data_IF_650254883441
#
_entry.id   IF_650254883441
#
_cell.length_a   1.000
_cell.length_b   1.000
_cell.length_c   1.000
_cell.angle_alpha   90.00
_cell.angle_beta   90.00
_cell.angle_gamma   90.00
#
_symmetry.space_group_name_H-M   'P 1'
#
loop_
_entity.id
_entity.type
_entity.pdbx_description
1 polymer ?
#
# COMPACT_ATOMS: atom_id res chain seq x y z
N UNK A 1 3.18 -15.24 -31.75
CA UNK A 1 1.71 -14.65 -31.12
C UNK A 1 2.48 -14.31 -29.54
N UNK A 2 2.40 -12.87 -29.09
CA UNK A 2 2.49 -13.08 -27.29
C UNK A 2 1.63 -13.89 -26.90
N UNK A 3 1.51 -14.79 -26.06
CA UNK A 3 0.54 -15.10 -25.06
C UNK A 3 0.06 -14.19 -23.99
N UNK A 4 -1.40 -14.23 -24.33
CA UNK A 4 -2.25 -13.25 -23.02
C UNK A 4 -1.40 -13.58 -21.42
N UNK A 5 -0.51 -13.09 -20.98
CA UNK A 5 -0.61 -13.49 -19.46
C UNK A 5 -1.71 -12.91 -18.41
N UNK A 6 -2.39 -13.76 -17.45
CA UNK A 6 -3.24 -13.31 -16.76
C UNK A 6 -2.60 -12.52 -15.22
N UNK A 7 -2.51 -11.80 -14.78
CA UNK A 7 -1.90 -11.60 -13.76
C UNK A 7 -2.55 -10.88 -13.08
N UNK A 8 -2.84 -11.10 -11.69
CA UNK A 8 -3.25 -10.06 -10.21
C UNK A 8 -2.91 -9.11 -9.99
N UNK A 9 -3.45 -7.97 -10.06
CA UNK A 9 -3.26 -7.06 -10.25
C UNK A 9 -2.51 -6.39 -9.12
N UNK A 10 -2.57 -7.17 -7.29
CA UNK A 10 -1.63 -7.20 -6.27
C UNK A 10 -0.48 -7.37 -6.59
N UNK A 11 0.05 -8.60 -7.41
CA UNK A 11 1.47 -9.05 -8.19
C UNK A 11 1.90 -8.77 -9.03
N UNK A 12 1.37 -7.82 -10.13
CA UNK A 12 1.86 -6.56 -10.74
C UNK A 12 2.46 -5.49 -9.80
N UNK A 13 1.56 -5.03 -8.87
CA UNK A 13 1.97 -4.01 -7.69
C UNK A 13 3.08 -4.01 -7.26
N UNK A 14 3.07 -5.41 -6.55
CA UNK A 14 4.38 -5.75 -5.94
C UNK A 14 5.51 -5.97 -6.50
N UNK A 15 5.26 -6.40 -8.23
CA UNK A 15 6.75 -6.33 -8.90
C UNK A 15 7.30 -5.13 -9.21
N UNK A 16 6.08 -3.97 -9.78
CA UNK A 16 6.05 -2.71 -9.97
C UNK A 16 7.08 -2.11 -8.88
N UNK A 17 6.84 -2.30 -7.72
CA UNK A 17 7.69 -1.21 -6.35
C UNK A 17 9.01 -1.75 -6.36
N UNK A 18 9.11 -3.03 -6.84
CA UNK A 18 10.48 -3.63 -6.70
C UNK A 18 11.34 -2.98 -7.38
N UNK A 19 10.75 -2.68 -8.83
CA UNK A 19 11.84 -1.87 -10.36
C UNK A 19 11.55 -0.94 -9.70
N UNK A 20 10.64 -0.26 -9.25
CA UNK A 20 10.68 1.37 -8.90
C UNK A 20 11.77 1.65 -7.80
N UNK A 21 11.87 0.47 -6.89
CA UNK A 21 13.01 0.55 -5.69
C UNK A 21 14.28 0.70 -6.00
N UNK A 22 14.50 -0.29 -7.13
CA UNK A 22 15.77 0.22 -7.54
C UNK A 22 15.91 1.43 -8.54
N UNK A 23 15.31 2.30 -8.61
CA UNK A 23 15.53 3.25 -9.29
C UNK A 23 15.60 4.44 -8.62
N UNK A 24 14.60 4.41 -7.40
CA UNK A 24 14.51 5.47 -6.32
C UNK A 24 14.72 5.22 -5.13
N UNK A 25 15.79 5.68 -4.51
CA UNK A 25 16.31 5.33 -3.25
C UNK A 25 15.51 6.11 -1.93
N UNK A 26 14.65 7.37 -2.58
CA UNK A 26 13.73 7.24 -1.35
C UNK A 26 12.48 6.71 -1.52
N UNK A 27 11.90 5.87 -2.32
CA UNK A 27 10.86 4.96 -2.09
C UNK A 27 10.86 4.19 -0.89
N UNK A 28 9.97 4.31 -0.12
CA UNK A 28 9.79 3.01 1.13
C UNK A 28 8.21 3.06 0.99
N UNK A 29 8.33 1.79 1.38
CA UNK A 29 7.02 0.87 1.21
C UNK A 29 6.54 0.70 3.15
N UNK A 30 4.98 1.07 2.88
CA UNK A 30 4.43 0.84 4.60
C UNK A 30 3.29 -0.25 4.41
N UNK A 31 3.12 -1.17 5.25
CA UNK A 31 1.86 -1.80 5.01
C UNK A 31 1.03 -2.15 6.71
N UNK A 32 0.25 -2.90 6.95
CA UNK A 32 -0.58 -2.71 7.82
C UNK A 32 -1.07 -4.29 8.33
N UNK A 33 0.25 -5.07 8.33
CA UNK A 33 0.74 -6.54 8.65
C UNK A 33 -0.42 -7.28 7.60
N UNK A 34 -0.26 -6.93 6.48
CA UNK A 34 -1.05 -7.34 5.33
C UNK A 34 0.10 -7.62 3.84
N UNK A 35 1.57 -7.56 3.86
CA UNK A 35 2.49 -7.66 3.03
C UNK A 35 2.17 -8.82 2.42
N UNK A 36 1.87 -9.97 2.63
CA UNK A 36 1.24 -11.21 2.04
C UNK A 36 0.42 -11.19 0.90
N UNK A 37 -0.39 -10.54 1.80
CA UNK A 37 -1.84 -10.22 0.90
C UNK A 37 -1.89 -9.08 -0.26
N UNK A 38 -1.62 -8.21 0.48
CA UNK A 38 -1.08 -6.81 -0.83
C UNK A 38 0.12 -6.82 -1.89
N UNK A 39 1.08 -8.30 -1.47
CA UNK A 39 2.26 -8.74 -2.06
C UNK A 39 3.42 -7.25 -2.52
N UNK A 40 2.99 -6.52 -1.20
CA UNK A 40 4.17 -5.90 -0.50
C UNK A 40 5.52 -6.34 -0.23
N UNK A 41 5.11 -7.70 0.20
CA UNK A 41 6.37 -8.67 0.66
C UNK A 41 7.19 -8.90 -0.27
N UNK A 42 7.13 -8.56 -1.66
CA UNK A 42 8.29 -8.67 -2.55
C UNK A 42 9.04 -7.94 -2.71
N UNK A 43 8.85 -6.33 -2.35
CA UNK A 43 9.51 -5.22 -1.55
C UNK A 43 10.75 -5.52 -0.68
N UNK A 44 9.51 -5.98 0.50
CA UNK A 44 10.15 -6.41 1.64
C UNK A 44 11.67 -7.42 1.68
N UNK A 45 11.12 -8.24 0.93
CA UNK A 45 12.28 -9.12 0.70
C UNK A 45 13.51 -8.55 -0.36
N UNK A 46 13.30 -7.77 -1.34
CA UNK A 46 14.45 -7.07 -2.09
C UNK A 46 14.63 -5.70 -0.92
N UNK A 47 14.41 -5.25 -0.38
CA UNK A 47 14.95 -4.27 0.41
C UNK A 47 14.21 -3.90 1.94
N UNK A 48 14.49 -4.59 2.53
CA UNK A 48 13.88 -5.10 4.39
C UNK A 48 14.08 -3.62 4.77
N UNK A 49 14.90 -2.89 4.61
CA UNK A 49 14.99 -1.57 5.33
C UNK A 49 14.33 -0.48 4.63
N UNK A 50 13.62 -1.02 3.74
CA UNK A 50 12.65 0.23 3.11
C UNK A 50 11.18 -0.08 3.50
N UNK A 51 11.28 -1.06 3.85
CA UNK A 51 9.50 -1.86 4.28
C UNK A 51 9.56 -1.54 5.29
N UNK A 52 8.39 -0.98 6.29
CA UNK A 52 7.66 -0.60 7.46
C UNK A 52 6.62 -1.13 7.36
N UNK A 53 6.29 -2.34 8.34
CA UNK A 53 5.44 -2.75 8.90
C UNK A 53 4.66 -2.29 10.04
N UNK A 54 3.59 -1.81 9.92
CA UNK A 54 2.97 -0.46 11.00
C UNK A 54 2.01 -1.34 12.15
N UNK A 55 2.05 -2.58 11.67
CA UNK A 55 0.85 -3.52 12.56
C UNK A 55 -0.47 -3.02 11.72
N UNK A 56 -1.71 -3.64 12.97
CA UNK A 56 -2.76 -3.46 12.27
C UNK A 56 -3.09 -1.81 12.95
N UNK A 57 -3.14 -1.10 12.27
CA UNK A 57 -3.03 0.54 12.79
C UNK A 57 -3.06 1.14 11.03
N UNK A 58 -4.43 0.78 10.46
CA UNK A 58 -4.10 1.83 9.43
C UNK A 58 -4.30 3.29 8.94
N UNK A 59 -4.85 3.88 10.01
CA UNK A 59 -5.15 5.06 10.19
C UNK A 59 -3.84 5.86 10.94
N UNK A 60 -2.68 5.14 11.58
CA UNK A 60 -1.32 5.29 11.99
C UNK A 60 -0.41 5.25 10.47
N UNK A 61 -0.83 4.30 10.20
CA UNK A 61 -0.03 3.92 8.72
C UNK A 61 0.44 5.39 7.84
N UNK A 62 -0.93 5.65 7.59
CA UNK A 62 -0.98 6.92 7.16
C UNK A 62 -0.76 8.01 7.64
N UNK A 63 -0.77 8.34 9.11
CA UNK A 63 0.25 9.17 9.80
C UNK A 63 1.79 9.09 9.29
N UNK A 64 2.04 8.47 9.72
CA UNK A 64 3.75 7.58 9.45
C UNK A 64 4.05 8.07 7.86
N UNK A 65 3.31 7.41 7.06
CA UNK A 65 3.21 7.74 5.74
C UNK A 65 3.12 9.13 5.24
N UNK A 66 2.43 9.92 6.32
CA UNK A 66 2.38 11.39 5.96
C UNK A 66 3.94 12.17 6.31
N UNK A 67 4.54 11.55 7.61
CA UNK A 67 5.65 12.15 8.19
C UNK A 67 6.25 11.97 7.26
N UNK A 68 6.81 10.51 6.74
CA UNK A 68 7.98 10.19 5.53
C UNK A 68 8.19 10.85 4.58
N UNK A 69 6.55 11.10 3.76
CA UNK A 69 6.66 12.50 2.90
C UNK A 69 7.11 13.51 3.10
N UNK A 70 7.06 14.37 4.32
CA UNK A 70 7.11 15.53 4.43
C UNK A 70 8.65 15.83 4.73
N UNK A 71 9.60 14.08 5.11
CA UNK A 71 10.84 14.28 5.35
C UNK A 71 11.75 14.12 3.65
N UNK A 72 10.88 14.29 2.56
CA UNK A 72 11.23 13.82 1.27
C UNK A 72 11.17 12.87 0.67
N UNK A 73 10.97 11.53 1.01
CA UNK A 73 10.44 9.93 1.14
C UNK A 73 9.31 10.22 -0.29
N UNK A 74 9.43 8.86 -0.72
CA UNK A 74 8.04 8.98 -1.29
C UNK A 74 7.32 7.84 -0.86
N UNK A 75 6.33 7.54 -0.08
CA UNK A 75 6.23 6.14 0.37
C UNK A 75 4.86 6.23 0.04
N UNK A 76 4.58 4.09 0.04
CA UNK A 76 3.66 3.46 -1.16
C UNK A 76 3.04 2.74 0.12
N UNK A 77 1.96 3.40 0.58
CA UNK A 77 1.11 2.80 2.24
C UNK A 77 -0.17 2.04 1.76
N UNK A 78 -0.30 0.83 1.35
CA UNK A 78 -0.86 -0.53 1.46
C UNK A 78 -1.63 -1.15 2.32
N UNK A 79 -2.76 -1.23 1.76
CA UNK A 79 -3.68 -2.36 3.34
C UNK A 79 -4.90 -2.65 1.93
N UNK A 80 -6.05 -2.83 2.52
CA UNK A 80 -7.09 -3.48 2.17
C UNK A 80 -7.78 -1.62 1.67
N UNK A 81 -8.43 -2.10 0.79
CA UNK A 81 -9.53 -0.98 -0.12
C UNK A 81 -10.23 -0.63 1.24
N UNK A 82 -10.87 -1.71 1.73
CA UNK A 82 -11.96 -1.24 3.08
C UNK A 82 -11.18 -0.48 4.27
N UNK A 83 -9.83 -1.06 4.75
CA UNK A 83 -9.58 -0.14 5.63
C UNK A 83 -8.62 0.52 5.31
N UNK A 84 -8.65 1.23 4.02
CA UNK A 84 -7.91 2.47 3.69
C UNK A 84 -8.97 3.15 3.38
N UNK A 85 -10.10 3.18 2.72
CA UNK A 85 -11.34 4.29 2.68
C UNK A 85 -11.89 4.59 3.61
N UNK A 86 -12.40 3.07 4.40
CA UNK A 86 -13.09 3.08 5.87
C UNK A 86 -12.32 3.63 7.41
N UNK A 87 -11.53 3.33 7.76
CA UNK A 87 -10.46 2.98 8.73
C UNK A 87 -9.29 4.82 8.42
N UNK A 88 -8.74 4.61 7.69
CA UNK A 88 -7.84 5.31 7.34
C UNK A 88 -8.39 6.79 6.76
N UNK A 89 -9.33 6.56 6.44
CA UNK A 89 -10.01 7.97 5.60
C UNK A 89 -9.84 9.60 6.25
N UNK A 90 -10.10 9.92 7.52
CA UNK A 90 -9.86 10.48 8.48
C UNK A 90 -8.33 11.38 8.28
N UNK A 91 -7.79 10.22 8.29
CA UNK A 91 -5.90 10.52 8.19
C UNK A 91 -5.46 10.91 6.70
N UNK A 92 -6.28 10.28 6.18
CA UNK A 92 -5.82 10.45 4.39
C UNK A 92 -6.38 11.93 4.55
N UNK A 93 -7.42 12.05 4.29
CA UNK A 93 -8.04 13.90 4.05
C UNK A 93 -7.23 14.78 4.64
N UNK A 94 -6.88 14.62 6.22
CA UNK A 94 -6.39 15.67 6.70
C UNK A 94 -4.64 15.67 7.07
N UNK A 95 -4.30 14.30 7.32
CA UNK A 95 -2.98 14.28 7.01
C UNK A 95 -1.81 14.06 6.22
N UNK A 96 -2.63 13.53 4.97
CA UNK A 96 -2.33 13.56 3.53
C UNK A 96 -2.45 14.83 2.50
N UNK A 97 -4.11 14.35 2.61
CA UNK A 97 -4.45 15.58 1.48
C UNK A 97 -4.80 16.99 1.62
N UNK A 98 -4.86 17.19 2.55
CA UNK A 98 -5.00 18.50 2.82
C UNK A 98 -3.64 19.62 3.04
N UNK A 99 -2.49 18.88 3.84
CA UNK A 99 -1.19 19.58 3.99
C UNK A 99 -0.50 19.22 2.06
N UNK A 100 -1.30 18.26 1.15
CA UNK A 100 -0.66 18.21 -0.02
C UNK A 100 0.70 17.33 -0.31
N UNK A 101 0.87 16.46 0.49
CA UNK A 101 1.82 15.51 1.13
C UNK A 101 1.89 14.25 -0.59
N UNK A 102 2.88 14.11 -0.47
CA UNK A 102 3.18 13.03 -1.25
C UNK A 102 3.62 11.89 -1.03
N UNK A 103 1.86 10.93 -0.60
CA UNK A 103 2.22 9.48 -0.49
C UNK A 103 0.85 8.63 -1.19
N UNK A 104 1.36 7.60 -1.53
CA UNK A 104 0.87 6.52 -2.65
C UNK A 104 0.17 5.98 -2.36
N UNK A 105 -1.55 5.70 -2.17
CA UNK A 105 -2.09 4.66 -1.76
C UNK A 105 -2.13 3.70 -2.65
N UNK A 106 -1.58 2.33 -2.16
CA UNK A 106 -2.10 1.34 -3.27
C UNK A 106 -2.55 0.47 -2.36
N UNK A 107 -4.16 0.66 -2.51
CA UNK A 107 -5.38 -0.28 -1.53
C UNK A 107 -5.78 -1.50 -2.48
N UNK A 108 -5.54 -2.41 -1.93
CA UNK A 108 -6.10 -3.83 -2.38
C UNK A 108 -7.00 -4.76 -2.48
N UNK A 109 -7.99 -5.49 -3.14
CA UNK A 109 -8.82 -6.08 -2.86
C UNK A 109 -10.48 -5.11 -2.83
N UNK A 110 -10.64 -4.26 -3.88
CA UNK A 110 -11.70 -3.70 -3.86
C UNK A 110 -12.83 -4.67 -4.60
N UNK A 111 -14.08 -4.04 -4.42
CA UNK A 111 -14.98 -4.86 -5.49
C UNK A 111 -15.40 -6.23 -4.60
N UNK A 112 -16.23 -6.66 -4.92
CA UNK A 112 -16.83 -7.95 -4.74
C UNK A 112 -15.99 -9.55 -3.93
N UNK A 113 -14.87 -9.44 -5.00
CA UNK A 113 -14.06 -10.89 -4.90
C UNK A 113 -12.79 -10.68 -3.86
N UNK A 114 -13.34 -10.32 -2.50
CA UNK A 114 -12.57 -10.61 -1.75
C UNK A 114 -12.25 -12.13 -1.13
N UNK A 115 -12.82 -13.25 -1.97
CA UNK A 115 -12.73 -14.50 -1.54
C UNK A 115 -13.58 -14.65 -0.04
N UNK A 116 -12.83 -15.48 0.72
CA UNK A 116 -13.90 -16.23 2.19
C UNK A 116 -13.78 -15.23 2.94
N UNK A 117 -13.01 -13.89 2.99
CA UNK A 117 -13.03 -13.17 4.27
C UNK A 117 -14.17 -12.50 3.99
N UNK A 118 -14.71 -12.65 2.34
CA UNK A 118 -16.41 -11.96 2.86
C UNK A 118 -16.54 -10.22 3.29
N UNK A 119 -17.97 -10.03 3.57
CA UNK A 119 -18.30 -8.88 3.62
C UNK A 119 -17.61 -7.81 4.90
N UNK A 120 -16.99 -8.65 5.86
CA UNK A 120 -16.15 -7.60 6.69
C UNK A 120 -15.19 -6.83 5.48
N UNK A 121 -15.08 -7.38 4.61
CA UNK A 121 -13.44 -6.83 3.79
C UNK A 121 -13.91 -6.38 2.63
N UNK A 122 -15.24 -6.28 2.26
CA UNK A 122 -15.53 -6.12 0.92
C UNK A 122 -15.53 -4.50 0.77
N UNK A 123 -15.44 -3.95 -0.34
CA UNK A 123 -15.06 -2.60 -0.26
C UNK A 123 -15.77 -2.40 -2.08
N UNK A 124 -17.12 -2.00 -2.13
CA UNK A 124 -18.20 -1.57 -3.43
C UNK A 124 -17.57 -0.04 -3.75
#
# INVERSE_FOLDING_TARGET
MSEVKKIATRESYGNALTELGAKHENLVVLDADLAAATKTGVFKKAYPERHIDCGIAEGNMMGIAAGLAATGKVPFASTFAMFAAGRAFEQIRNSIGYPKLNVKIGATHAGISVGEDGATHQCN
#
